data_IF_365474085554
#
_entry.id   IF_365474085554
#
_cell.length_a   1.000
_cell.length_b   1.000
_cell.length_c   1.000
_cell.angle_alpha   90.00
_cell.angle_beta   90.00
_cell.angle_gamma   90.00
#
_symmetry.space_group_name_H-M   'P 1'
#
loop_
_entity.id
_entity.type
_entity.pdbx_description
1 polymer ?
#
# COMPACT_ATOMS: atom_id res chain seq x y z
N UNK A 1 1.79 -3.33 -16.16
CA UNK A 1 0.72 -2.25 -15.81
C UNK A 1 0.29 -3.32 -14.81
N UNK A 2 0.27 -3.11 -13.13
CA UNK A 2 -0.18 -3.20 -12.38
C UNK A 2 -1.39 -3.22 -12.50
N UNK A 3 -2.12 -4.08 -12.07
CA UNK A 3 -4.11 -4.06 -12.30
C UNK A 3 -4.73 -2.90 -10.64
N UNK A 4 -5.11 -2.34 -10.59
CA UNK A 4 -6.08 -1.42 -9.71
C UNK A 4 -6.32 -2.55 -8.26
N UNK A 5 -6.64 -3.56 -8.70
CA UNK A 5 -7.02 -4.61 -7.89
C UNK A 5 -5.47 -5.03 -7.00
N UNK A 6 -4.47 -5.24 -7.69
CA UNK A 6 -2.63 -5.67 -7.22
C UNK A 6 -2.28 -4.61 -6.37
N UNK A 7 -2.57 -3.50 -7.24
CA UNK A 7 -3.00 -1.89 -5.90
C UNK A 7 -3.18 -2.04 -4.49
N UNK A 8 -4.91 -2.33 -4.69
CA UNK A 8 -5.40 -1.94 -3.69
C UNK A 8 -5.62 -3.24 -2.73
N UNK A 9 -4.57 -4.93 -2.80
CA UNK A 9 -4.38 -5.83 -2.26
C UNK A 9 -3.11 -5.11 -1.64
N UNK A 10 -2.32 -4.81 -2.25
CA UNK A 10 -0.97 -4.12 -1.47
C UNK A 10 -1.26 -3.15 -0.25
N UNK A 11 -2.00 -2.14 -0.85
CA UNK A 11 -2.85 -1.07 0.26
C UNK A 11 -3.39 -1.52 1.64
N UNK A 12 -4.25 -2.80 1.41
CA UNK A 12 -5.27 -3.63 2.19
C UNK A 12 -4.59 -4.23 2.95
N UNK A 13 -2.84 -4.68 2.89
CA UNK A 13 -2.28 -5.49 3.74
C UNK A 13 -2.01 -4.30 4.57
N UNK A 14 -1.27 -3.02 3.92
CA UNK A 14 -0.52 -2.34 5.08
C UNK A 14 -1.50 -1.81 5.54
N UNK A 15 -2.98 -1.36 5.30
CA UNK A 15 -3.84 -0.71 5.88
C UNK A 15 -4.40 -2.06 7.37
N UNK A 16 -4.72 -2.40 7.10
CA UNK A 16 -5.40 -3.75 7.50
C UNK A 16 -4.36 -4.80 8.45
N UNK A 17 -3.25 -5.48 8.34
CA UNK A 17 -2.78 -6.59 8.60
C UNK A 17 -1.14 -5.69 9.61
N UNK A 18 -0.98 -4.26 9.13
CA UNK A 18 -0.18 -3.96 9.82
C UNK A 18 -0.12 -2.24 10.63
N UNK A 19 -1.43 -1.77 10.01
CA UNK A 19 -1.48 -0.15 10.54
C UNK A 19 -0.40 0.47 10.29
N UNK A 20 0.63 0.33 8.99
CA UNK A 20 1.26 0.95 7.99
C UNK A 20 0.89 2.37 7.77
N UNK A 21 0.82 3.59 7.86
CA UNK A 21 0.58 4.86 7.88
C UNK A 21 1.48 5.71 8.33
N UNK A 22 2.50 6.72 7.30
CA UNK A 22 3.22 7.62 7.86
C UNK A 22 4.23 7.03 8.41
N UNK A 23 4.23 7.12 9.76
CA UNK A 23 5.72 6.47 10.72
C UNK A 23 5.67 5.54 10.66
N UNK A 24 5.01 4.44 10.29
CA UNK A 24 5.06 3.12 10.56
C UNK A 24 5.21 2.50 9.04
N UNK A 25 6.47 1.74 8.91
CA UNK A 25 6.59 1.49 7.40
C UNK A 25 7.17 -0.34 7.35
N UNK A 26 7.15 -1.03 6.13
CA UNK A 26 6.74 -2.72 6.65
C UNK A 26 8.11 -2.90 5.18
N UNK A 27 8.73 -3.55 5.46
CA UNK A 27 9.82 -4.27 4.23
C UNK A 27 9.27 -4.78 3.03
N UNK A 28 9.78 -4.30 1.74
CA UNK A 28 9.39 -4.59 0.82
C UNK A 28 9.52 -6.35 0.67
N UNK A 29 10.42 -7.13 1.05
CA UNK A 29 10.75 -8.47 1.61
C UNK A 29 9.76 -9.24 2.24
N UNK A 30 8.99 -8.88 2.52
CA UNK A 30 7.24 -9.32 3.48
C UNK A 30 6.40 -9.25 2.33
N UNK A 31 6.41 -8.58 0.90
CA UNK A 31 5.79 -8.75 -0.21
C UNK A 31 5.60 -8.93 -1.40
N UNK A 32 6.96 -10.21 -1.04
CA UNK A 32 7.41 -11.07 -2.25
C UNK A 32 6.44 -11.69 -3.03
N UNK A 33 5.21 -12.41 -1.82
CA UNK A 33 4.15 -12.96 -2.88
C UNK A 33 3.47 -12.03 -4.12
N UNK A 34 3.77 -10.74 -4.32
CA UNK A 34 3.25 -9.92 -5.42
C UNK A 34 4.20 -9.88 -6.61
N UNK A 35 3.49 -10.91 -7.71
CA UNK A 35 4.82 -10.72 -8.43
C UNK A 35 4.50 -9.42 -9.27
N UNK A 36 3.88 -8.39 -9.05
CA UNK A 36 4.00 -6.93 -10.12
C UNK A 36 4.93 -6.17 -8.69
N UNK A 37 5.23 -6.18 -7.69
CA UNK A 37 5.53 -5.54 -6.09
C UNK A 37 6.04 -4.23 -6.60
N UNK A 38 7.26 -4.41 -7.57
CA UNK A 38 8.02 -2.95 -8.05
C UNK A 38 7.29 -1.78 -8.78
N UNK A 39 6.53 -2.87 -9.83
CA UNK A 39 5.55 -1.89 -10.45
C UNK A 39 4.45 -1.08 -9.86
N UNK A 40 3.62 -1.64 -8.91
CA UNK A 40 3.07 -1.32 -7.68
C UNK A 40 3.12 -0.35 -7.14
N UNK A 41 4.77 -0.56 -6.09
CA UNK A 41 5.43 0.95 -5.66
C UNK A 41 5.38 1.60 -6.29
N UNK A 42 6.06 1.89 -7.65
CA UNK A 42 6.32 2.88 -8.64
C UNK A 42 5.38 3.72 -8.91
N UNK A 43 4.27 3.21 -8.95
CA UNK A 43 2.73 3.46 -9.29
C UNK A 43 2.35 4.54 -7.83
N UNK A 44 1.96 3.72 -7.15
CA UNK A 44 1.49 4.26 -5.95
C UNK A 44 2.48 5.75 -5.58
N UNK A 45 3.58 5.41 -5.40
CA UNK A 45 4.57 6.39 -5.02
C UNK A 45 4.59 7.50 -5.59
N UNK A 46 4.41 7.67 -7.25
CA UNK A 46 4.09 7.92 -7.89
C UNK A 46 3.14 8.96 -7.85
N UNK A 47 1.89 8.59 -7.40
CA UNK A 47 0.46 8.73 -6.80
C UNK A 47 0.74 9.73 -5.58
N UNK A 48 1.61 9.32 -5.14
CA UNK A 48 2.05 10.31 -3.52
C UNK A 48 0.86 9.31 -2.56
N UNK A 49 0.64 8.11 -2.73
CA UNK A 49 -0.39 7.06 -2.16
C UNK A 49 0.66 6.64 -0.65
N UNK A 50 2.19 6.01 -1.32
CA UNK A 50 3.01 5.42 -0.86
C UNK A 50 4.18 6.02 -0.60
N UNK A 51 4.41 6.07 0.69
CA UNK A 51 5.61 6.71 1.27
C UNK A 51 7.04 5.54 1.16
N UNK A 52 7.83 6.20 -0.12
CA UNK A 52 9.19 4.58 0.11
C UNK A 52 10.23 4.92 1.04
N UNK A 53 10.75 4.53 2.05
CA UNK A 53 11.66 4.83 2.87
C UNK A 53 12.89 3.89 2.60
N UNK A 54 14.27 4.21 2.06
CA UNK A 54 15.38 3.69 1.34
C UNK A 54 16.45 3.66 2.81
N UNK A 55 16.39 2.55 3.48
CA UNK A 55 17.25 2.27 4.34
C UNK A 55 18.73 1.26 3.86
N UNK A 56 19.81 1.26 4.68
CA UNK A 56 20.91 0.36 4.64
C UNK A 56 20.43 -0.75 4.61
N UNK A 57 20.56 -1.70 3.69
CA UNK A 57 20.04 -2.99 3.79
C UNK A 57 18.90 -3.47 3.18
N UNK A 58 17.57 -2.24 2.86
CA UNK A 58 16.36 -2.84 3.00
C UNK A 58 15.18 -1.46 2.43
N UNK A 59 14.64 -1.71 1.66
CA UNK A 59 13.34 -0.77 1.20
C UNK A 59 11.98 -0.78 2.15
N UNK A 60 11.56 -0.07 3.20
CA UNK A 60 10.65 -0.08 3.89
C UNK A 60 9.21 1.24 3.07
N UNK A 61 8.11 0.42 3.17
CA UNK A 61 6.84 1.18 2.23
C UNK A 61 5.80 1.14 3.31
N UNK A 62 5.14 2.61 3.04
CA UNK A 62 3.85 2.83 4.53
C UNK A 62 2.95 3.58 2.97
N UNK A 63 1.55 3.35 3.92
CA UNK A 63 0.36 4.47 3.41
C UNK A 63 0.59 5.75 3.45
N UNK A 64 0.49 7.07 2.99
CA UNK A 64 0.45 8.14 3.28
C UNK A 64 -0.68 8.65 3.92
N UNK A 65 -0.44 9.10 4.98
CA UNK A 65 -1.53 9.78 5.74
C UNK A 65 -2.45 10.61 4.99
N UNK A 66 -1.86 11.71 4.37
CA UNK A 66 -2.19 12.93 3.80
C UNK A 66 -3.96 12.21 2.54
N UNK A 67 -3.57 10.91 1.83
CA UNK A 67 -4.23 10.42 1.34
C UNK A 67 -5.09 9.28 1.76
N UNK A 68 -5.26 9.61 3.20
CA UNK A 68 -5.75 8.08 4.05
C UNK A 68 -7.55 7.99 3.40
N UNK A 69 -8.14 9.32 3.56
CA UNK A 69 -9.58 8.82 2.81
C UNK A 69 -9.57 8.05 1.56
N UNK A 70 -8.59 8.66 0.44
CA UNK A 70 -8.72 8.79 -0.88
C UNK A 70 -8.09 7.12 -1.22
N UNK A 71 -7.47 6.69 -0.10
CA UNK A 71 -6.42 5.41 0.12
C UNK A 71 -7.66 4.26 0.29
N UNK A 72 -8.53 4.33 1.50
CA UNK A 72 -9.94 3.57 2.02
C UNK A 72 -10.75 3.74 0.80
N UNK A 73 -11.15 4.46 0.32
CA UNK A 73 -12.17 4.59 -1.12
C UNK A 73 -11.66 4.17 -1.68
N UNK A 74 -10.76 3.96 -2.45
CA UNK A 74 -10.07 3.17 -3.18
C UNK A 74 -10.30 1.82 -3.10
N UNK A 75 -9.27 1.09 -1.99
CA UNK A 75 -9.40 0.34 -1.69
C UNK A 75 -10.87 -0.65 -1.57
N UNK A 76 -11.83 -0.02 -0.79
CA UNK A 76 -13.52 -0.45 -1.18
C UNK A 76 -13.63 -0.70 -2.49
N UNK A 77 -13.72 0.59 -3.32
CA UNK A 77 -13.79 0.16 -4.61
C UNK A 77 -13.85 -1.09 -5.18
N UNK A 78 -12.29 -1.65 -5.18
CA UNK A 78 -11.52 -2.30 -6.06
C UNK A 78 -11.81 -3.82 -4.98
N UNK A 79 -12.11 -3.83 -3.76
CA UNK A 79 -12.36 -4.72 -2.76
C UNK A 79 -13.19 -4.64 -2.07
N UNK A 80 -14.63 -4.46 -2.70
CA UNK A 80 -15.97 -4.13 -1.68
C UNK A 80 -15.97 -4.96 -0.70
N UNK A 81 -15.69 -6.53 -0.38
CA UNK A 81 -15.65 -6.87 0.47
C UNK A 81 -14.86 -6.35 2.13
N UNK A 82 -14.28 -5.54 1.84
CA UNK A 82 -13.51 -4.55 2.67
C UNK A 82 -14.35 -3.54 3.20
N UNK A 83 -15.38 -3.08 2.78
CA UNK A 83 -16.22 -1.77 3.18
C UNK A 83 -16.05 -1.49 4.62
N UNK A 84 -15.94 -0.82 5.21
CA UNK A 84 -16.04 -0.42 6.75
C UNK A 84 -15.37 -1.10 7.43
N UNK A 85 -14.25 -1.97 7.12
CA UNK A 85 -13.10 -2.71 7.79
C UNK A 85 -12.12 -2.12 8.22
N UNK A 86 -11.69 -0.88 7.20
CA UNK A 86 -10.38 0.16 7.54
C UNK A 86 -10.93 1.48 7.76
N UNK A 87 -10.03 1.63 8.94
CA UNK A 87 -10.16 2.93 9.78
C UNK A 87 -9.42 3.63 9.51
#
# INVERSE_FOLDING_TARGET
MASDLEKAQLMSVLARSKGNWGGKYDRTEHFKRFQNLKEIIKELSKQGWLIVYNKPGFTGISLNTQFKKEIIEFIEREMPHLRGIIK
#
